data_IF_898103219973
#
_entry.id   IF_898103219973
#
_cell.length_a   1.000
_cell.length_b   1.000
_cell.length_c   1.000
_cell.angle_alpha   90.00
_cell.angle_beta   90.00
_cell.angle_gamma   90.00
#
_symmetry.space_group_name_H-M   'P 1'
#
loop_
_entity.id
_entity.type
_entity.pdbx_description
1 polymer ?
#
# COMPACT_ATOMS: atom_id res chain seq x y z
N UNK A 1 4.52 -19.87 22.87
CA UNK A 1 3.70 -19.17 23.21
C UNK A 1 2.19 -19.88 22.42
N UNK A 2 0.84 -19.52 22.72
CA UNK A 2 -0.26 -19.49 21.93
C UNK A 2 -1.00 -18.58 21.38
N UNK A 3 -0.82 -18.06 19.58
CA UNK A 3 -0.49 -17.35 19.23
C UNK A 3 -2.11 -16.99 18.73
N UNK A 4 -3.02 -16.50 18.65
CA UNK A 4 -4.24 -16.02 17.33
C UNK A 4 -4.66 -15.01 16.85
N UNK A 5 -4.41 -15.13 15.80
CA UNK A 5 -4.18 -13.89 14.43
C UNK A 5 -5.55 -13.75 14.18
N UNK A 6 -5.92 -12.60 13.98
CA UNK A 6 -7.53 -12.07 12.50
C UNK A 6 -6.94 -11.44 11.94
N UNK A 7 -7.04 -12.18 10.91
CA UNK A 7 -6.88 -11.51 9.50
C UNK A 7 -5.73 -12.27 8.75
N UNK A 8 -5.90 -13.16 7.73
CA UNK A 8 -4.98 -13.65 6.64
C UNK A 8 -4.53 -12.67 5.88
N UNK A 9 -3.97 -11.17 6.12
CA UNK A 9 -3.00 -10.48 5.25
C UNK A 9 -1.54 -10.59 5.25
N UNK A 10 -1.02 -9.92 4.46
CA UNK A 10 0.22 -9.90 4.73
C UNK A 10 1.33 -9.56 5.78
N UNK A 11 0.54 -8.81 6.54
CA UNK A 11 1.26 -8.56 8.33
C UNK A 11 0.75 -9.95 9.34
N UNK A 12 -0.70 -10.39 8.97
CA UNK A 12 -0.60 -11.13 9.85
C UNK A 12 -0.23 -12.86 9.63
N UNK A 13 0.01 -13.19 8.20
CA UNK A 13 0.65 -14.33 7.69
C UNK A 13 2.11 -14.79 7.70
N UNK A 14 2.72 -13.31 7.50
CA UNK A 14 3.97 -12.78 7.81
C UNK A 14 4.85 -13.17 9.35
N UNK A 15 3.47 -12.39 10.09
CA UNK A 15 3.79 -12.45 11.57
C UNK A 15 4.16 -14.59 11.97
N UNK A 16 2.89 -15.14 11.81
CA UNK A 16 3.24 -16.05 11.61
C UNK A 16 3.64 -17.21 11.41
N UNK A 17 4.17 -16.77 9.66
CA UNK A 17 5.41 -17.50 9.45
C UNK A 17 6.84 -17.17 10.10
N UNK A 18 6.96 -16.00 10.68
CA UNK A 18 8.16 -15.83 11.74
C UNK A 18 8.60 -16.63 13.03
N UNK A 19 7.21 -16.59 13.54
CA UNK A 19 6.95 -17.17 14.93
C UNK A 19 6.83 -18.63 14.98
N UNK A 20 6.33 -19.45 13.75
CA UNK A 20 6.68 -20.95 13.63
C UNK A 20 8.01 -21.34 13.11
N UNK A 21 8.67 -20.56 12.38
CA UNK A 21 9.89 -20.44 11.83
C UNK A 21 10.94 -20.72 13.25
N UNK A 22 11.27 -19.81 13.57
CA UNK A 22 12.14 -19.43 14.62
C UNK A 22 11.82 -20.80 16.05
N UNK A 23 10.31 -20.92 16.27
CA UNK A 23 9.96 -22.35 17.04
C UNK A 23 8.84 -22.45 16.93
N UNK A 24 9.10 -24.28 16.29
CA UNK A 24 8.13 -24.63 16.18
C UNK A 24 7.08 -25.36 17.24
N UNK A 25 7.71 -24.90 18.45
CA UNK A 25 6.52 -25.20 19.79
C UNK A 25 5.48 -24.34 19.78
N UNK A 26 5.98 -23.48 19.06
CA UNK A 26 4.66 -22.20 18.81
C UNK A 26 3.15 -23.02 18.40
N UNK A 27 1.85 -22.40 19.00
CA UNK A 27 0.82 -22.66 18.24
C UNK A 27 0.49 -21.43 18.07
N UNK A 28 0.28 -21.46 16.60
CA UNK A 28 -0.40 -20.41 15.65
C UNK A 28 -1.74 -20.70 15.09
N UNK A 29 -2.46 -19.35 15.00
CA UNK A 29 -3.93 -20.24 14.13
C UNK A 29 -4.03 -18.63 13.49
N UNK A 30 -4.63 -18.69 12.38
CA UNK A 30 -4.90 -17.71 11.50
C UNK A 30 -6.32 -17.60 11.06
N UNK A 31 -6.85 -17.16 11.64
CA UNK A 31 -8.62 -16.84 10.56
C UNK A 31 -9.15 -15.73 9.89
N UNK A 32 -9.19 -15.81 8.99
CA UNK A 32 -9.53 -14.87 7.69
C UNK A 32 -10.81 -14.94 7.17
N UNK A 33 -11.69 -13.74 6.73
CA UNK A 33 -12.96 -13.95 6.64
C UNK A 33 -12.69 -13.91 4.75
N UNK A 34 -11.91 -14.18 4.51
CA UNK A 34 -12.14 -14.23 2.72
C UNK A 34 -11.77 -15.46 2.49
N UNK A 35 -12.06 -16.16 1.29
CA UNK A 35 -11.70 -17.68 1.03
C UNK A 35 -10.35 -16.98 0.07
N UNK A 36 -10.23 -18.49 -0.21
CA UNK A 36 -8.66 -18.59 -0.39
C UNK A 36 -8.29 -18.16 -1.61
N UNK A 37 -9.31 -18.06 -2.66
CA UNK A 37 -8.54 -16.98 -3.87
C UNK A 37 -9.51 -15.89 -4.03
N UNK A 38 -9.95 -15.15 -2.99
CA UNK A 38 -10.49 -13.65 -3.12
C UNK A 38 -9.15 -12.55 -2.39
N UNK A 39 -8.63 -11.68 -3.28
CA UNK A 39 -8.04 -10.30 -2.83
C UNK A 39 -8.93 -9.04 -3.51
N UNK A 40 -8.44 -8.29 -3.21
CA UNK A 40 -8.85 -6.83 -3.81
C UNK A 40 -7.99 -6.27 -3.80
N UNK A 41 -8.11 -5.85 -5.30
CA UNK A 41 -6.91 -4.84 -6.05
C UNK A 41 -6.12 -5.83 -7.33
N UNK A 42 -5.15 -5.29 -7.58
CA UNK A 42 -4.34 -6.43 -8.52
C UNK A 42 -3.10 -6.65 -7.74
N UNK A 43 -2.17 -5.49 -8.38
CA UNK A 43 -0.84 -5.93 -7.95
C UNK A 43 -0.28 -4.80 -6.82
N UNK A 44 1.00 -5.61 -6.15
CA UNK A 44 1.56 -4.54 -5.49
C UNK A 44 2.98 -3.95 -5.70
N UNK A 45 3.39 -3.40 -5.49
CA UNK A 45 4.92 -2.47 -5.82
C UNK A 45 5.42 -2.52 -4.51
N UNK A 46 7.00 -2.25 -4.86
CA UNK A 46 7.54 -2.20 -3.18
C UNK A 46 8.80 -1.40 -4.17
N UNK A 47 9.53 -0.92 -3.37
CA UNK A 47 11.23 -0.28 -3.68
C UNK A 47 12.25 -1.17 -3.38
N UNK A 48 13.34 -1.28 -3.75
CA UNK A 48 14.33 -2.07 -3.39
C UNK A 48 14.58 -1.64 -1.61
N UNK A 49 14.68 -0.84 -1.43
CA UNK A 49 14.74 -0.78 0.02
C UNK A 49 13.60 -1.08 0.46
N UNK A 50 12.80 -1.41 0.08
CA UNK A 50 11.57 -1.88 0.97
C UNK A 50 11.32 -3.28 0.91
N UNK A 51 12.13 -3.87 -0.02
CA UNK A 51 12.28 -5.36 0.13
C UNK A 51 13.28 -6.05 0.77
N UNK A 52 14.52 -5.50 1.02
CA UNK A 52 15.49 -5.37 1.71
C UNK A 52 15.58 -6.25 2.93
N UNK A 53 14.29 -5.47 3.96
CA UNK A 53 13.99 -5.87 4.94
C UNK A 53 13.51 -7.54 5.22
N UNK A 54 13.10 -8.05 4.30
CA UNK A 54 12.33 -9.18 4.00
C UNK A 54 13.54 -10.31 3.73
N UNK A 55 14.52 -9.65 2.97
CA UNK A 55 15.83 -10.61 2.48
C UNK A 55 16.29 -10.53 3.81
N UNK A 56 16.83 -10.08 4.70
CA UNK A 56 17.48 -10.15 5.74
C UNK A 56 16.79 -10.79 7.40
N UNK A 57 15.38 -10.97 7.13
CA UNK A 57 15.16 -11.35 8.01
C UNK A 57 14.12 -12.75 7.33
N UNK A 58 14.66 -13.08 6.28
CA UNK A 58 13.70 -14.28 5.35
C UNK A 58 13.97 -14.73 4.02
N UNK A 59 15.63 -14.50 3.75
CA UNK A 59 16.05 -14.78 2.69
C UNK A 59 15.27 -15.89 2.11
N UNK A 60 14.93 -17.13 2.55
CA UNK A 60 13.55 -18.28 1.55
C UNK A 60 13.03 -17.51 0.86
N UNK A 61 12.23 -16.90 1.75
CA UNK A 61 10.60 -16.02 1.58
C UNK A 61 10.95 -15.30 0.86
N UNK A 62 11.86 -14.10 0.38
CA UNK A 62 12.49 -13.30 -0.44
C UNK A 62 12.77 -13.59 -1.55
N UNK A 63 13.13 -14.92 -1.69
CA UNK A 63 13.66 -14.99 -2.98
C UNK A 63 12.45 -15.93 -3.71
N UNK A 64 11.13 -16.24 -2.94
CA UNK A 64 10.22 -16.91 -3.30
C UNK A 64 9.41 -15.90 -3.66
N UNK A 65 9.28 -14.62 -3.38
CA UNK A 65 8.37 -14.06 -3.42
C UNK A 65 8.90 -12.92 -5.00
N UNK A 66 10.56 -12.99 -4.97
CA UNK A 66 11.05 -11.98 -6.02
C UNK A 66 11.41 -12.95 -7.12
N UNK A 67 10.82 -14.29 -7.29
CA UNK A 67 10.97 -15.49 -8.50
C UNK A 67 10.19 -14.67 -9.83
N UNK A 68 9.46 -14.29 -9.70
CA UNK A 68 8.35 -14.03 -10.60
C UNK A 68 7.81 -12.65 -10.82
N UNK A 69 9.00 -11.56 -9.97
CA UNK A 69 8.81 -10.03 -9.85
C UNK A 69 8.71 -9.42 -11.34
N UNK A 70 8.85 -8.06 -11.80
CA UNK A 70 8.95 -7.19 -12.63
C UNK A 70 9.48 -6.13 -11.87
N UNK A 71 10.56 -5.83 -12.73
CA UNK A 71 11.50 -5.35 -12.10
C UNK A 71 11.84 -4.17 -12.87
N UNK A 72 12.22 -2.88 -12.80
CA UNK A 72 12.28 -1.63 -13.62
C UNK A 72 12.90 -0.74 -12.77
N UNK A 73 13.79 0.47 -13.46
CA UNK A 73 14.36 1.27 -12.55
C UNK A 73 13.95 2.45 -12.63
N UNK A 74 12.60 3.26 -13.28
CA UNK A 74 11.97 4.04 -14.10
C UNK A 74 10.64 4.04 -13.88
N UNK A 75 10.36 5.47 -13.30
CA UNK A 75 8.83 5.91 -13.44
C UNK A 75 8.78 6.97 -14.46
N UNK A 76 7.06 7.17 -14.72
CA UNK A 76 7.26 8.11 -16.05
C UNK A 76 5.67 8.90 -15.41
N UNK A 77 5.82 10.31 -15.49
CA UNK A 77 4.30 11.29 -15.42
C UNK A 77 4.17 11.54 -16.82
N UNK A 78 2.96 11.64 -17.00
CA UNK A 78 2.46 12.09 -18.48
C UNK A 78 1.81 13.18 -18.02
N UNK A 79 1.72 14.76 -17.90
CA UNK A 79 1.16 15.48 -18.03
C UNK A 79 1.62 17.00 -19.33
N UNK A 80 0.07 16.90 -19.48
CA UNK A 80 -0.16 17.77 -21.02
C UNK A 80 0.34 17.15 -22.27
N UNK A 81 0.10 15.66 -22.22
CA UNK A 81 0.37 14.81 -23.56
C UNK A 81 1.72 14.86 -23.65
N UNK A 82 2.61 15.34 -22.57
CA UNK A 82 4.24 15.25 -23.00
C UNK A 82 4.41 13.97 -21.50
N UNK A 83 5.19 13.16 -21.89
CA UNK A 83 5.83 12.28 -20.96
C UNK A 83 7.45 12.70 -20.44
N UNK A 84 7.17 12.70 -19.50
CA UNK A 84 8.66 13.11 -18.42
C UNK A 84 9.03 11.80 -17.90
N UNK A 85 10.35 10.99 -17.95
CA UNK A 85 10.70 9.99 -16.99
C UNK A 85 11.37 10.44 -15.91
N UNK A 86 11.73 9.84 -14.84
CA UNK A 86 11.90 10.06 -13.61
C UNK A 86 12.95 9.08 -13.75
N UNK A 87 14.51 8.71 -13.21
CA UNK A 87 15.65 7.87 -13.44
C UNK A 87 15.56 7.38 -12.02
N UNK A 88 16.38 6.04 -11.59
CA UNK A 88 16.87 5.72 -10.34
C UNK A 88 15.73 5.69 -9.62
N UNK A 89 14.68 5.30 -10.12
CA UNK A 89 13.23 4.51 -8.91
C UNK A 89 13.03 2.98 -9.33
N UNK A 90 13.69 2.41 -9.06
CA UNK A 90 13.56 0.94 -8.95
C UNK A 90 12.41 0.36 -8.06
N UNK A 91 11.23 -0.31 -9.12
CA UNK A 91 10.17 -0.78 -8.34
C UNK A 91 10.21 -2.46 -9.00
N UNK A 92 9.96 -3.11 -7.82
CA UNK A 92 9.85 -4.81 -7.77
C UNK A 92 8.27 -4.81 -7.29
N UNK A 93 7.26 -5.43 -8.45
CA UNK A 93 6.00 -5.73 -8.70
C UNK A 93 5.38 -6.93 -8.97
N UNK A 94 4.49 -7.25 -8.32
CA UNK A 94 3.76 -8.99 -7.93
C UNK A 94 2.56 -8.76 -8.13
N UNK A 95 1.46 -9.76 -8.62
CA UNK A 95 0.61 -9.90 -7.97
C UNK A 95 0.29 -9.76 -6.83
N UNK A 96 -0.87 -9.23 -6.13
CA UNK A 96 -1.31 -9.44 -4.90
C UNK A 96 -1.88 -10.57 -4.25
N UNK A 97 -2.54 -11.24 -5.11
CA UNK A 97 -2.49 -12.99 -5.07
C UNK A 97 -1.57 -13.77 -4.86
N UNK A 98 -0.65 -13.63 -5.66
CA UNK A 98 0.94 -14.37 -5.42
C UNK A 98 1.35 -14.23 -3.99
N UNK A 99 1.49 -13.17 -3.84
CA UNK A 99 2.03 -12.65 -2.49
C UNK A 99 1.59 -13.40 -1.35
N UNK A 100 0.01 -13.88 -1.17
CA UNK A 100 -0.55 -14.05 -0.18
C UNK A 100 -0.33 -15.75 -0.44
N UNK A 101 -0.74 -16.38 -1.48
CA UNK A 101 -0.28 -17.82 -2.11
C UNK A 101 0.67 -17.96 -1.09
N UNK A 102 1.85 -17.42 -1.56
CA UNK A 102 3.39 -17.59 -1.27
C UNK A 102 3.51 -17.47 0.16
N UNK A 103 2.55 -16.58 1.03
CA UNK A 103 2.57 -16.55 2.22
C UNK A 103 2.07 -17.73 3.46
N UNK A 104 0.89 -17.87 2.72
CA UNK A 104 -0.13 -19.09 3.33
C UNK A 104 0.90 -20.29 2.66
N UNK A 105 1.49 -20.80 2.10
CA UNK A 105 2.33 -21.99 1.74
C UNK A 105 3.39 -22.23 2.57
N UNK A 106 4.15 -21.14 2.60
CA UNK A 106 5.14 -20.74 4.12
C UNK A 106 4.29 -21.46 5.04
N UNK A 107 3.22 -20.73 5.67
CA UNK A 107 2.67 -20.67 6.75
C UNK A 107 2.47 -22.37 6.84
N UNK A 108 1.82 -23.09 5.65
CA UNK A 108 1.21 -24.24 6.05
C UNK A 108 2.39 -25.62 6.07
N UNK A 109 3.52 -25.27 5.20
CA UNK A 109 5.03 -26.08 5.39
C UNK A 109 5.44 -25.89 7.03
N UNK A 110 4.69 -25.30 8.04
CA UNK A 110 5.60 -25.10 9.35
C UNK A 110 4.09 -25.47 10.01
N UNK A 111 2.97 -26.10 9.54
CA UNK A 111 1.98 -26.11 10.55
C UNK A 111 1.11 -25.42 11.61
N UNK A 112 0.68 -24.35 10.17
CA UNK A 112 0.31 -23.01 10.88
C UNK A 112 -1.37 -23.43 10.86
N UNK A 113 -2.15 -23.13 11.78
CA UNK A 113 -3.68 -23.51 11.14
C UNK A 113 -4.32 -22.65 10.48
N UNK A 114 -4.39 -22.17 9.72
CA UNK A 114 -5.24 -21.17 8.75
C UNK A 114 -7.00 -21.30 8.45
N UNK A 115 -7.39 -21.07 8.80
CA UNK A 115 -8.93 -21.27 8.89
C UNK A 115 -9.19 -19.91 7.80
N UNK A 116 -9.79 -20.09 6.71
CA UNK A 116 -10.47 -19.49 5.86
C UNK A 116 -11.91 -19.18 5.57
N UNK A 117 -12.18 -18.22 4.89
CA UNK A 117 -13.94 -17.87 4.57
C UNK A 117 -15.01 -17.79 6.13
N UNK A 118 -13.82 -17.29 7.29
CA UNK A 118 -14.60 -17.24 8.28
C UNK A 118 -14.44 -15.38 9.38
N UNK A 119 -15.32 -14.87 9.33
CA UNK A 119 -15.45 -13.77 10.03
C UNK A 119 -15.24 -13.88 11.34
N UNK A 120 -13.97 -13.37 12.37
CA UNK A 120 -14.43 -12.90 13.56
C UNK A 120 -14.91 -11.34 13.75
N UNK A 121 -15.98 -11.67 15.26
CA UNK A 121 -16.29 -10.43 15.32
C UNK A 121 -15.90 -10.02 16.82
N UNK A 122 -14.78 -10.95 17.34
CA UNK A 122 -14.34 -10.43 18.82
C UNK A 122 -13.39 -11.22 19.32
N UNK A 123 -12.73 -11.29 20.15
CA UNK A 123 -11.82 -12.68 20.82
C UNK A 123 -11.72 -13.04 21.64
N UNK A 124 -13.40 -13.21 22.13
CA UNK A 124 -13.63 -14.38 22.81
C UNK A 124 -13.19 -15.74 22.28
N UNK A 125 -12.82 -15.79 21.33
CA UNK A 125 -12.52 -17.07 20.47
C UNK A 125 -11.05 -17.52 20.58
N UNK A 126 -10.47 -16.58 21.58
CA UNK A 126 -9.12 -16.72 21.47
C UNK A 126 -8.35 -16.26 23.14
N UNK A 127 -9.19 -16.55 23.69
CA UNK A 127 -9.23 -16.52 25.39
C UNK A 127 -7.88 -17.67 26.05
N UNK A 128 -7.75 -18.34 25.17
CA UNK A 128 -6.44 -19.55 25.41
C UNK A 128 -5.31 -19.23 24.89
N UNK A 129 -5.28 -18.01 24.22
CA UNK A 129 -4.23 -17.39 23.78
C UNK A 129 -3.57 -16.15 24.51
N UNK A 130 -1.98 -16.75 24.76
CA UNK A 130 -1.20 -15.83 24.94
C UNK A 130 -1.01 -14.52 24.77
N UNK A 131 -1.07 -14.08 22.92
CA UNK A 131 -0.83 -12.95 22.09
C UNK A 131 -2.08 -13.15 21.19
N UNK A 132 -2.77 -12.33 21.02
CA UNK A 132 -4.21 -11.92 19.66
C UNK A 132 -3.37 -10.76 19.11
N UNK A 133 -2.92 -11.06 17.77
CA UNK A 133 -2.73 -10.49 16.54
C UNK A 133 -4.06 -9.59 15.69
N UNK A 134 -4.64 -8.77 16.05
CA UNK A 134 -5.75 -8.02 15.00
C UNK A 134 -4.87 -7.99 13.84
N UNK A 135 -4.97 -8.48 12.56
CA UNK A 135 -4.43 -7.98 11.31
C UNK A 135 -5.55 -8.35 10.40
N UNK A 136 -6.61 -7.79 10.91
CA UNK A 136 -8.14 -7.86 9.85
C UNK A 136 -8.19 -6.53 9.10
N UNK A 137 -7.18 -6.00 8.80
CA UNK A 137 -7.14 -4.44 7.62
C UNK A 137 -7.66 -3.44 7.89
N UNK A 138 -7.51 -2.69 7.31
CA UNK A 138 -8.47 -0.66 7.55
C UNK A 138 -10.12 -0.77 8.25
N UNK A 139 -10.71 -1.51 7.59
CA UNK A 139 -11.98 -1.64 8.17
C UNK A 139 -12.04 -2.63 9.53
N UNK A 140 -10.86 -2.77 10.41
CA UNK A 140 -10.66 -3.91 11.58
C UNK A 140 -12.34 -4.12 12.59
N UNK A 141 -12.29 -4.85 12.53
CA UNK A 141 -13.79 -5.13 13.75
C UNK A 141 -13.35 -5.07 14.83
N UNK A 142 -12.28 -5.78 15.05
CA UNK A 142 -11.09 -5.90 16.42
C UNK A 142 -10.99 -4.34 16.67
N UNK A 143 -10.71 -3.17 16.42
CA UNK A 143 -10.40 -2.16 16.24
C UNK A 143 -11.62 -1.35 16.78
N UNK A 144 -12.43 -1.53 16.15
CA UNK A 144 -13.74 -0.83 16.01
C UNK A 144 -14.52 -1.66 17.62
N UNK A 145 -14.76 -2.79 18.10
CA UNK A 145 -14.80 -3.16 18.86
C UNK A 145 -14.53 -3.03 20.19
N UNK A 146 -13.49 -3.01 20.05
CA UNK A 146 -12.26 -2.20 21.16
C UNK A 146 -11.97 -0.98 21.06
N UNK A 147 -12.95 0.33 20.66
CA UNK A 147 -12.05 1.65 20.03
C UNK A 147 -11.98 2.55 21.60
N UNK A 148 -12.81 2.11 22.48
CA UNK A 148 -12.48 2.86 23.83
C UNK A 148 -10.79 2.55 24.37
N UNK A 149 -10.23 1.83 23.78
CA UNK A 149 -8.89 1.15 24.22
C UNK A 149 -7.88 1.65 23.58
N UNK A 150 -8.19 1.86 21.99
CA UNK A 150 -6.96 1.81 20.74
C UNK A 150 -7.04 3.74 20.53
N UNK A 151 -8.10 4.05 20.90
CA UNK A 151 -8.55 5.45 20.42
C UNK A 151 -7.92 5.99 19.38
N UNK A 152 -8.84 5.28 18.06
CA UNK A 152 -8.78 5.52 16.48
C UNK A 152 -9.63 6.86 16.39
N UNK A 153 -8.38 7.08 15.26
CA UNK A 153 -8.53 8.91 14.42
C UNK A 153 -8.87 7.92 12.97
N UNK A 154 -9.79 8.29 12.22
CA UNK A 154 -10.10 8.26 10.68
C UNK A 154 -10.50 9.42 9.81
N UNK A 155 -9.42 9.86 9.67
CA UNK A 155 -9.67 10.76 8.61
C UNK A 155 -10.14 10.47 6.84
N UNK A 156 -11.16 10.42 6.36
CA UNK A 156 -11.41 10.29 5.28
C UNK A 156 -10.84 11.31 4.10
N UNK A 157 -10.07 10.72 3.30
CA UNK A 157 -9.44 11.41 2.31
C UNK A 157 -10.75 12.08 0.92
N UNK A 158 -10.82 13.13 0.61
CA UNK A 158 -11.62 13.76 -0.29
C UNK A 158 -11.96 13.21 -1.43
N UNK A 159 -10.83 12.81 -2.11
CA UNK A 159 -10.26 11.98 -3.48
C UNK A 159 -11.24 10.84 -3.39
N UNK A 160 -11.72 10.54 -4.35
CA UNK A 160 -12.19 8.90 -5.12
C UNK A 160 -10.95 8.68 -6.09
N UNK A 161 -11.08 7.05 -5.35
CA UNK A 161 -9.82 6.12 -6.04
C UNK A 161 -11.24 4.89 -6.66
N UNK A 162 -10.65 4.47 -7.69
CA UNK A 162 -10.87 2.93 -8.28
C UNK A 162 -10.40 2.40 -8.82
N UNK A 163 -10.02 1.14 -8.29
CA UNK A 163 -8.87 0.22 -8.52
C UNK A 163 -9.14 -0.91 -9.82
N UNK A 164 -9.20 -0.43 -10.96
CA UNK A 164 -9.12 -0.94 -12.40
C UNK A 164 -7.75 -2.01 -12.51
N UNK A 165 -8.04 -2.95 -13.30
CA UNK A 165 -6.67 -3.45 -13.97
C UNK A 165 -6.64 -3.51 -15.75
N UNK A 166 -5.83 -3.65 -16.01
CA UNK A 166 -5.69 -3.62 -17.86
C UNK A 166 -4.64 -5.05 -17.98
N UNK A 167 -4.79 -5.42 -19.59
CA UNK A 167 -3.82 -6.13 -20.18
C UNK A 167 -2.81 -5.41 -21.30
N UNK A 168 -3.34 -4.03 -20.77
CA UNK A 168 -1.98 -2.82 -21.27
C UNK A 168 -0.89 -3.59 -20.53
N UNK A 169 0.77 -3.58 -21.19
CA UNK A 169 1.50 -3.61 -20.47
C UNK A 169 2.12 -1.89 -19.92
N UNK A 170 1.64 -1.70 -19.16
CA UNK A 170 2.40 -0.27 -18.61
C UNK A 170 3.69 -0.52 -18.21
N UNK A 171 4.69 -0.34 -18.61
CA UNK A 171 6.13 -0.36 -18.72
C UNK A 171 6.63 0.69 -19.20
N UNK A 172 7.36 1.70 -17.97
CA UNK A 172 7.86 1.82 -16.57
C UNK A 172 6.12 2.31 -16.14
N UNK A 173 6.15 2.35 -14.56
CA UNK A 173 5.60 2.68 -13.62
C UNK A 173 4.98 4.24 -14.45
N UNK A 174 3.71 3.95 -14.51
CA UNK A 174 3.50 5.80 -14.78
C UNK A 174 2.29 6.27 -14.67
N UNK A 175 2.51 7.63 -13.68
CA UNK A 175 1.61 8.39 -13.74
C UNK A 175 0.78 9.44 -14.19
N UNK A 176 -0.47 9.30 -15.12
CA UNK A 176 -1.25 9.88 -16.18
C UNK A 176 -2.21 10.92 -15.43
N UNK A 177 -1.83 12.14 -15.97
CA UNK A 177 -2.84 13.17 -15.67
C UNK A 177 -3.68 13.62 -16.57
N UNK A 178 -4.99 13.43 -16.48
CA UNK A 178 -6.15 13.44 -17.85
C UNK A 178 -7.19 14.52 -17.65
N UNK A 179 -7.09 15.62 -18.21
CA UNK A 179 -8.08 16.87 -18.28
C UNK A 179 -9.09 16.68 -18.97
N UNK A 180 -10.29 17.01 -18.87
CA UNK A 180 -11.48 16.77 -19.86
C UNK A 180 -12.21 17.57 -19.17
N UNK A 181 -13.29 17.95 -20.19
CA UNK A 181 -14.51 18.72 -19.71
C UNK A 181 -15.25 18.50 -18.39
N UNK A 182 -15.31 17.45 -18.10
CA UNK A 182 -15.61 17.16 -16.39
C UNK A 182 -14.51 17.40 -15.39
N UNK A 183 -13.29 17.90 -15.77
CA UNK A 183 -12.22 17.87 -14.37
C UNK A 183 -10.82 17.09 -15.04
N UNK A 184 -10.24 16.76 -13.84
CA UNK A 184 -9.13 15.97 -13.86
C UNK A 184 -9.12 14.59 -13.19
N UNK A 185 -8.58 13.51 -14.31
CA UNK A 185 -8.51 12.25 -13.61
C UNK A 185 -6.77 11.94 -13.56
N UNK A 186 -6.70 11.04 -13.07
CA UNK A 186 -5.27 10.45 -12.79
C UNK A 186 -5.11 9.00 -12.47
N UNK A 187 -4.69 8.56 -13.57
CA UNK A 187 -4.27 7.00 -13.62
C UNK A 187 -2.67 6.50 -13.03
N UNK A 188 -2.27 5.84 -12.05
CA UNK A 188 -1.68 4.92 -11.29
C UNK A 188 -1.96 3.88 -11.94
N UNK A 189 -0.63 3.15 -12.73
CA UNK A 189 0.07 2.21 -13.58
C UNK A 189 1.33 1.64 -13.85
N UNK A 190 0.91 0.13 -13.53
CA UNK A 190 2.71 -0.23 -13.32
C UNK A 190 1.89 -1.69 -13.64
N UNK A 191 2.91 -2.58 -14.01
CA UNK A 191 2.94 -4.01 -14.60
C UNK A 191 2.96 -5.03 -13.47
N UNK A 192 2.47 -5.68 -12.98
CA UNK A 192 2.31 -6.43 -12.11
C UNK A 192 2.75 -7.72 -12.68
N UNK A 193 2.71 -8.49 -13.69
CA UNK A 193 2.85 -9.68 -14.58
C UNK A 193 2.96 -9.44 -16.01
N UNK A 194 3.68 -10.67 -16.91
CA UNK A 194 3.26 -10.68 -18.08
C UNK A 194 2.39 -10.19 -18.89
N UNK A 195 1.21 -10.11 -18.31
CA UNK A 195 0.06 -9.93 -18.88
C UNK A 195 -1.42 -9.08 -18.84
N UNK A 196 -0.86 -8.25 -16.92
CA UNK A 196 -1.41 -7.44 -16.83
C UNK A 196 -0.78 -6.19 -16.16
N UNK A 197 -1.55 -5.52 -15.93
CA UNK A 197 -1.06 -4.74 -15.34
C UNK A 197 -1.80 -3.71 -14.57
N UNK A 198 -1.69 -3.12 -12.85
CA UNK A 198 -2.50 -2.53 -12.34
C UNK A 198 -3.25 -0.98 -12.85
N UNK A 199 -4.52 -0.70 -13.22
CA UNK A 199 -5.11 0.87 -13.49
C UNK A 199 -5.66 1.50 -12.42
N UNK A 200 -5.38 1.96 -11.45
CA UNK A 200 -6.07 2.57 -10.37
C UNK A 200 -6.17 4.48 -10.83
N UNK A 201 -7.66 4.36 -11.01
CA UNK A 201 -8.44 5.90 -11.55
C UNK A 201 -8.05 6.85 -9.95
N UNK A 202 -7.95 7.81 -10.06
CA UNK A 202 -8.41 9.05 -8.86
C UNK A 202 -8.29 10.61 -9.36
N UNK A 203 -9.80 10.80 -9.06
CA UNK A 203 -10.43 12.41 -8.70
C UNK A 203 -10.55 12.92 -7.82
N UNK A 204 -10.93 13.84 -8.11
CA UNK A 204 -11.40 14.94 -7.08
C UNK A 204 -12.90 15.08 -6.55
N UNK A 205 -13.44 15.26 -5.73
CA UNK A 205 -15.21 15.07 -5.91
C UNK A 205 -15.96 15.95 -6.69
N UNK A 206 -15.41 17.33 -7.02
CA UNK A 206 -16.37 17.97 -8.05
C UNK A 206 -16.25 17.08 -9.60
N UNK A 207 -14.81 16.60 -9.96
CA UNK A 207 -14.23 15.98 -11.34
C UNK A 207 -15.36 14.62 -11.44
N UNK A 208 -15.42 14.05 -10.02
CA UNK A 208 -16.93 12.80 -10.31
C UNK A 208 -17.60 12.95 -10.21
N UNK A 209 -18.59 14.02 -9.69
CA UNK A 209 -19.35 14.56 -9.47
C UNK A 209 -19.87 15.04 -10.91
N UNK A 210 -19.33 15.96 -11.47
CA UNK A 210 -19.38 16.56 -12.94
C UNK A 210 -19.63 15.38 -14.02
N UNK A 211 -18.49 14.54 -14.29
CA UNK A 211 -18.68 13.32 -15.11
C UNK A 211 -20.01 12.30 -14.68
N UNK A 212 -20.48 12.44 -13.55
CA UNK A 212 -21.45 11.80 -12.98
C UNK A 212 -21.30 9.89 -12.62
N UNK A 213 -20.22 9.94 -12.19
CA UNK A 213 -20.01 8.45 -11.60
C UNK A 213 -20.10 8.39 -10.36
N UNK A 214 -20.97 9.53 -9.75
CA UNK A 214 -21.65 9.47 -8.56
C UNK A 214 -22.71 8.23 -8.90
N UNK A 215 -23.38 8.49 -9.57
CA UNK A 215 -24.47 7.48 -10.21
C UNK A 215 -24.25 6.18 -11.28
N UNK A 216 -23.36 6.64 -12.03
CA UNK A 216 -22.76 5.35 -12.44
C UNK A 216 -22.88 3.95 -12.09
N UNK A 217 -23.48 2.78 -12.71
CA UNK A 217 -22.62 1.15 -12.30
C UNK A 217 -21.45 1.31 -12.43
N UNK A 218 -20.73 0.11 -12.22
CA UNK A 218 -19.27 -0.44 -12.20
C UNK A 218 -18.83 -0.45 -13.84
N UNK A 219 -20.10 -0.95 -14.42
CA UNK A 219 -19.72 -1.74 -15.54
C UNK A 219 -19.68 0.30 -16.71
N UNK A 220 -20.57 0.75 -16.30
CA UNK A 220 -20.66 2.55 -16.72
C UNK A 220 -19.39 3.00 -16.57
N UNK A 221 -19.43 3.66 -15.21
CA UNK A 221 -17.72 3.97 -14.93
C UNK A 221 -16.18 3.08 -15.37
N UNK A 222 -16.13 2.08 -15.29
CA UNK A 222 -15.26 1.54 -16.39
C UNK A 222 -15.18 2.03 -17.91
N UNK A 223 -16.60 2.03 -18.35
CA UNK A 223 -16.50 2.44 -19.93
C UNK A 223 -16.00 3.59 -20.32
N UNK A 224 -16.64 4.72 -18.88
CA UNK A 224 -16.36 5.84 -18.52
C UNK A 224 -14.80 6.18 -18.47
N UNK A 225 -14.09 5.58 -17.56
CA UNK A 225 -12.54 5.44 -17.51
C UNK A 225 -12.02 5.24 -18.71
N UNK A 226 -12.44 3.93 -19.32
CA UNK A 226 -11.60 3.39 -20.48
C UNK A 226 -11.83 4.47 -21.43
N UNK A 227 -12.60 5.51 -21.81
CA UNK A 227 -12.75 5.88 -23.03
C UNK A 227 -11.67 7.28 -22.64
N UNK A 228 -11.66 7.81 -21.81
CA UNK A 228 -10.77 9.13 -20.64
C UNK A 228 -9.44 8.60 -20.83
N UNK A 229 -8.79 7.50 -20.94
CA UNK A 229 -7.55 6.92 -21.14
C UNK A 229 -7.00 6.18 -22.09
N UNK A 230 -8.42 6.28 -23.23
CA UNK A 230 -8.38 5.61 -24.50
C UNK A 230 -6.79 5.55 -25.62
N UNK A 231 -6.46 6.52 -25.35
CA UNK A 231 -4.81 6.46 -26.20
C UNK A 231 -4.05 6.06 -25.43
N UNK A 232 -3.97 6.22 -24.22
CA UNK A 232 -3.17 5.74 -23.09
C UNK A 232 -2.96 3.71 -23.00
N UNK A 233 -4.58 3.37 -23.41
CA UNK A 233 -4.63 1.66 -23.27
C UNK A 233 -4.69 1.53 -24.41
N UNK A 234 -4.15 1.96 -25.39
CA UNK A 234 -3.48 1.21 -26.94
C UNK A 234 -4.37 0.04 -27.26
N UNK A 235 -6.19 0.52 -26.94
CA UNK A 235 -6.28 -0.55 -27.57
C UNK A 235 -7.38 -1.80 -26.44
N UNK A 236 -6.12 -1.62 -25.44
CA UNK A 236 -6.34 -2.58 -24.01
C UNK A 236 -7.36 -2.27 -23.69
N UNK A 237 -8.50 -3.16 -22.97
CA UNK A 237 -9.73 -2.99 -22.28
C UNK A 237 -8.78 -3.05 -20.47
N UNK A 238 -9.88 -1.59 -19.72
CA UNK A 238 -9.70 -1.76 -18.79
C UNK A 238 -10.58 -3.06 -17.81
N UNK A 239 -10.32 -3.69 -16.72
CA UNK A 239 -10.61 -4.45 -16.11
C UNK A 239 -11.04 -4.57 -14.54
N UNK A 240 -12.41 -5.11 -14.44
CA UNK A 240 -12.93 -4.75 -13.09
C UNK A 240 -12.51 -5.98 -12.14
N UNK A 241 -12.42 -5.84 -10.84
CA UNK A 241 -12.55 -6.64 -9.77
C UNK A 241 -13.06 -6.13 -8.20
N UNK A 242 -14.54 -5.50 -8.36
CA UNK A 242 -14.97 -4.99 -7.45
C UNK A 242 -14.54 -4.10 -7.28
N UNK A 243 -14.24 -2.79 -8.43
CA UNK A 243 -13.66 -2.24 -8.74
C UNK A 243 -14.48 -0.46 -8.66
N UNK A 244 -15.72 -0.37 -7.21
CA UNK A 244 -16.21 0.40 -7.13
C UNK A 244 -15.30 1.77 -6.44
N UNK A 245 -15.89 3.31 -6.58
CA UNK A 245 -15.43 3.81 -6.34
C UNK A 245 -15.21 4.13 -4.71
N UNK A 246 -14.08 4.38 -4.00
CA UNK A 246 -13.75 4.66 -2.84
C UNK A 246 -13.12 6.11 -2.25
N UNK A 247 -13.48 6.53 -1.04
CA UNK A 247 -12.53 7.38 -0.10
C UNK A 247 -11.37 6.48 0.60
N UNK A 248 -10.00 7.19 0.61
CA UNK A 248 -8.91 6.16 1.27
C UNK A 248 -9.68 7.04 2.77
N UNK A 249 -9.48 5.56 3.71
CA UNK A 249 -9.15 6.19 4.88
C UNK A 249 -7.65 6.44 5.73
N UNK A 250 -7.07 7.00 6.49
CA UNK A 250 -6.08 7.23 7.24
C UNK A 250 -6.66 7.03 8.25
N UNK A 251 -6.11 5.67 8.94
CA UNK A 251 -6.32 5.14 10.08
C UNK A 251 -5.15 5.74 10.83
N UNK A 252 -5.38 5.96 12.45
CA UNK A 252 -4.50 6.29 13.20
C UNK A 252 -5.17 5.65 14.65
N UNK A 253 -4.17 4.76 15.55
CA UNK A 253 -4.53 4.69 16.96
C UNK A 253 -3.72 5.31 17.78
N UNK A 254 -4.12 5.64 18.72
CA UNK A 254 -3.29 6.25 20.22
C UNK A 254 -2.48 5.39 20.60
N UNK A 255 -3.37 4.27 20.87
CA UNK A 255 -2.70 2.63 21.69
C UNK A 255 -2.69 1.75 20.23
N UNK A 256 -1.57 0.81 20.62
CA UNK A 256 -1.50 -0.02 19.50
C UNK A 256 -1.67 -1.35 19.82
N UNK A 257 -2.03 -1.53 21.12
CA UNK A 257 -1.97 -2.51 21.76
C UNK A 257 -2.93 -2.49 23.49
N UNK A 258 -4.00 -3.32 23.86
CA UNK A 258 -4.28 -3.45 24.94
C UNK A 258 -4.60 -4.95 25.39
N UNK A 259 -4.09 -5.04 26.85
CA UNK A 259 -4.14 -6.59 27.23
C UNK A 259 -3.28 -7.07 26.45
N UNK A 260 -3.42 -8.34 26.10
CA UNK A 260 -2.67 -9.19 25.24
C UNK A 260 -3.45 -8.74 23.56
N UNK A 261 -3.81 -7.99 23.30
CA UNK A 261 -4.67 -7.59 22.06
C UNK A 261 -3.43 -6.98 21.60
N UNK A 262 -2.73 -6.72 19.89
CA UNK A 262 -2.47 -5.85 19.38
C UNK A 262 -2.46 -5.72 18.24
N UNK A 263 -2.93 -4.35 17.58
CA UNK A 263 -3.12 -4.30 15.99
C UNK A 263 -1.82 -4.17 15.44
N UNK A 264 -1.95 -4.62 14.08
CA UNK A 264 -1.06 -4.69 12.75
C UNK A 264 -1.40 -4.86 11.53
N UNK A 265 -0.66 -3.89 10.78
CA UNK A 265 -0.79 -3.30 9.49
C UNK A 265 -1.78 -2.64 9.42
N UNK A 266 -2.75 -2.77 8.53
CA UNK A 266 -3.85 -1.57 8.08
C UNK A 266 -4.70 -1.61 8.85
N UNK A 267 -5.36 -2.51 10.44
CA UNK A 267 -5.63 -2.50 11.15
C UNK A 267 -4.87 -1.34 12.44
N UNK A 268 -3.64 -1.07 12.26
CA UNK A 268 -3.13 -0.61 13.40
C UNK A 268 -3.20 0.78 12.95
N UNK A 269 -2.59 1.17 11.12
CA UNK A 269 -2.56 2.12 10.57
C UNK A 269 -2.78 1.62 8.96
N UNK A 270 -3.28 2.74 8.12
CA UNK A 270 -3.05 3.01 6.95
C UNK A 270 -2.37 3.86 6.05
N UNK A 271 -1.85 4.15 5.10
CA UNK A 271 -0.32 4.99 4.32
C UNK A 271 -1.32 4.94 2.95
N UNK A 272 -1.63 6.02 2.47
CA UNK A 272 -2.30 6.44 1.45
C UNK A 272 -1.58 5.58 0.16
N UNK A 273 -2.35 4.93 -0.69
CA UNK A 273 -1.51 4.18 -2.13
C UNK A 273 -0.25 5.16 -2.68
N UNK A 274 -0.38 6.27 -2.52
CA UNK A 274 0.30 7.19 -4.15
C UNK A 274 1.37 6.99 -3.41
N UNK A 275 2.03 6.10 -1.99
CA UNK A 275 3.38 6.33 -1.82
C UNK A 275 3.57 4.83 -2.23
N UNK A 276 2.83 4.09 -2.43
CA UNK A 276 2.83 2.28 -2.46
C UNK A 276 3.76 1.69 -0.95
N UNK A 277 3.46 2.43 -0.13
CA UNK A 277 3.81 1.90 0.98
C UNK A 277 2.75 0.51 2.46
N UNK A 278 2.14 0.10 1.62
CA UNK A 278 0.64 -0.40 2.63
C UNK A 278 1.35 -1.43 2.84
N UNK A 279 1.47 -2.47 1.84
CA UNK A 279 1.96 -3.73 2.27
C UNK A 279 3.19 -3.73 2.97
N UNK A 280 4.31 -2.95 2.60
CA UNK A 280 5.57 -2.77 3.00
C UNK A 280 5.19 -2.76 4.87
N UNK A 281 4.67 -1.60 4.90
CA UNK A 281 4.21 -0.93 5.92
C UNK A 281 3.78 -1.80 7.26
N UNK A 282 2.74 -3.17 6.72
CA UNK A 282 2.32 -4.30 7.29
C UNK A 282 3.05 -5.42 7.73
N UNK A 283 4.44 -5.97 6.39
CA UNK A 283 5.04 -6.49 6.55
C UNK A 283 6.31 -6.40 7.81
N UNK A 284 6.64 -4.91 7.31
CA UNK A 284 7.40 -4.62 8.61
C UNK A 284 6.98 -4.10 10.51
N UNK A 285 5.65 -4.31 10.14
CA UNK A 285 5.31 -4.61 11.64
C UNK A 285 5.26 -5.66 12.48
N UNK A 286 4.85 -7.06 11.51
CA UNK A 286 5.24 -8.10 11.84
C UNK A 286 6.41 -8.37 12.03
N UNK A 287 7.62 -7.65 11.33
CA UNK A 287 9.07 -7.97 11.63
C UNK A 287 9.21 -7.59 13.30
N UNK A 288 8.86 -6.32 13.33
CA UNK A 288 8.98 -5.32 14.73
C UNK A 288 8.42 -6.28 16.06
N UNK A 289 6.86 -6.71 15.56
CA UNK A 289 6.35 -7.58 16.52
C UNK A 289 7.45 -8.62 16.83
N UNK A 290 7.69 -9.59 15.76
CA UNK A 290 8.60 -10.90 15.79
C UNK A 290 10.15 -10.68 16.55
N UNK A 291 10.59 -9.60 16.26
CA UNK A 291 11.90 -8.54 17.50
C UNK A 291 11.74 -8.37 18.22
N UNK A 292 10.76 -8.13 18.42
CA UNK A 292 10.27 -7.54 20.04
C UNK A 292 9.68 -8.71 21.09
N UNK A 293 9.52 -9.88 20.29
CA UNK A 293 9.33 -11.17 20.89
C UNK A 293 10.84 -11.76 21.22
N UNK A 294 11.42 -11.58 20.15
CA UNK A 294 12.67 -12.08 20.30
C UNK A 294 13.61 -11.49 21.63
N UNK A 295 13.43 -10.07 22.02
CA UNK A 295 13.93 -8.99 22.79
C UNK A 295 13.46 -9.68 24.14
N UNK A 296 11.90 -9.88 24.35
CA UNK A 296 11.30 -10.11 25.76
C UNK A 296 10.75 -11.64 25.70
N UNK A 297 10.46 -12.68 25.02
CA UNK A 297 10.61 -13.63 25.41
C UNK A 297 8.69 -13.93 25.25
N UNK A 298 8.20 -14.80 25.99
CA UNK A 298 7.29 -14.96 26.54
C UNK A 298 6.13 -13.67 27.22
N UNK A 299 7.06 -12.92 27.55
CA UNK A 299 6.80 -11.73 28.69
C UNK A 299 5.85 -11.00 27.60
N UNK A 300 4.16 -11.02 27.38
CA UNK A 300 3.49 -10.51 26.29
C UNK A 300 3.25 -8.87 26.62
N UNK A 301 3.62 -8.44 27.72
CA UNK A 301 3.29 -7.07 28.30
C UNK A 301 4.48 -6.37 27.97
N UNK A 302 5.73 -6.95 28.08
CA UNK A 302 7.07 -6.23 27.54
C UNK A 302 7.26 -6.49 26.14
N UNK A 303 6.71 -7.40 25.75
CA UNK A 303 6.45 -7.65 23.89
C UNK A 303 6.05 -6.31 23.48
N UNK A 304 4.81 -6.28 23.54
CA UNK A 304 3.70 -5.22 23.54
C UNK A 304 4.41 -3.43 23.32
N UNK A 305 5.13 -3.04 24.65
CA UNK A 305 5.94 -2.25 24.52
C UNK A 305 6.70 -1.97 23.91
N UNK A 306 7.82 -3.05 24.05
CA UNK A 306 8.76 -3.06 23.21
C UNK A 306 8.31 -2.37 21.24
N UNK A 307 7.33 -3.62 21.04
CA UNK A 307 7.11 -3.68 19.81
C UNK A 307 6.48 -1.83 19.41
N UNK A 308 5.90 -1.53 20.10
CA UNK A 308 5.26 -0.10 19.99
C UNK A 308 6.63 0.97 20.06
N UNK A 309 7.39 1.01 20.91
CA UNK A 309 8.29 1.62 20.95
C UNK A 309 9.56 1.39 19.81
N UNK A 310 9.59 0.57 19.53
CA UNK A 310 10.55 0.25 17.96
C UNK A 310 10.53 0.90 16.91
N UNK A 311 9.01 0.87 16.55
CA UNK A 311 8.03 0.75 15.50
C UNK A 311 7.17 1.89 15.20
N UNK A 312 6.97 2.77 16.14
CA UNK A 312 6.12 3.67 16.17
C UNK A 312 7.25 5.36 15.46
N UNK A 313 8.22 5.24 15.88
CA UNK A 313 9.08 6.57 14.78
C UNK A 313 9.12 6.19 13.90
N UNK A 314 9.02 5.04 12.97
CA UNK A 314 9.35 4.76 11.99
C UNK A 314 7.95 4.38 11.10
N UNK A 315 7.05 4.40 11.56
CA UNK A 315 5.97 4.63 11.09
C UNK A 315 4.91 5.48 10.96
N UNK A 316 4.95 6.49 11.84
CA UNK A 316 4.32 7.56 12.22
C UNK A 316 5.14 9.11 10.97
N UNK A 317 6.42 8.65 10.86
CA UNK A 317 7.16 9.44 9.59
C UNK A 317 6.85 8.85 8.19
N UNK A 318 6.69 7.94 8.01
CA UNK A 318 6.20 7.14 6.82
C UNK A 318 4.34 7.46 6.60
N UNK A 319 4.06 7.40 7.64
CA UNK A 319 2.89 7.76 7.51
C UNK A 319 2.21 9.54 7.19
N UNK A 320 3.14 10.23 7.68
CA UNK A 320 3.14 11.94 7.72
C UNK A 320 3.22 11.82 5.74
N UNK A 321 4.46 11.26 5.69
CA UNK A 321 4.97 11.38 4.51
C UNK A 321 3.68 11.29 3.59
N UNK A 322 2.86 9.87 4.08
CA UNK A 322 1.60 9.96 2.95
C UNK A 322 0.41 10.64 2.79
N UNK A 323 0.34 11.27 4.00
CA UNK A 323 -0.53 12.07 3.99
C UNK A 323 -0.11 13.41 3.37
N UNK A 324 1.20 13.93 3.17
CA UNK A 324 1.55 14.89 2.37
C UNK A 324 1.19 14.91 0.63
N UNK A 325 1.92 13.35 0.18
CA UNK A 325 2.00 12.86 -0.89
C UNK A 325 0.56 12.96 -1.18
N UNK A 326 -1.14 12.80 -0.17
CA UNK A 326 -2.47 12.22 -0.55
C UNK A 326 -2.89 14.01 -0.53
N UNK A 327 -2.34 14.52 0.29
CA UNK A 327 -2.53 16.46 -0.24
C UNK A 327 -2.23 17.21 -1.30
N UNK A 328 -0.80 16.37 -1.91
CA UNK A 328 -0.62 16.96 -3.65
C UNK A 328 -1.79 16.61 -4.10
N UNK A 329 -1.99 15.21 -4.24
CA UNK A 329 -3.34 14.44 -5.52
C UNK A 329 -4.08 15.46 -4.86
N UNK A 330 -4.79 16.12 -3.81
CA UNK A 330 -6.10 16.34 -3.49
C UNK A 330 -5.90 18.21 -4.38
N UNK A 331 -4.82 18.81 -4.55
CA UNK A 331 -4.12 20.07 -4.81
C UNK A 331 -4.09 20.07 -5.93
N UNK A 332 -4.00 18.93 -7.02
CA UNK A 332 -2.81 18.89 -8.23
C UNK A 332 -3.70 19.51 -9.07
N UNK A 333 -5.07 19.95 -9.14
CA UNK A 333 -5.75 20.45 -10.22
C UNK A 333 -4.86 21.91 -10.62
N UNK A 334 -4.43 22.47 -9.08
CA UNK A 334 -3.81 23.75 -9.03
C UNK A 334 -2.42 23.83 -9.60
N UNK A 335 -2.18 23.01 -9.83
CA UNK A 335 -0.90 22.50 -10.69
C UNK A 335 -0.49 22.21 -12.15
N UNK A 336 -1.80 22.31 -12.66
CA UNK A 336 -1.65 21.62 -13.90
C UNK A 336 -1.39 22.71 -15.05
N UNK A 337 -1.46 23.62 -14.93
CA UNK A 337 -0.64 24.73 -15.39
C UNK A 337 0.85 24.92 -15.71
N UNK A 338 1.71 24.03 -15.11
CA UNK A 338 3.03 24.27 -14.39
C UNK A 338 3.36 23.18 -15.78
N UNK A 339 4.57 23.86 -16.69
CA UNK A 339 5.36 22.69 -17.62
C UNK A 339 5.28 21.51 -17.07
N UNK A 340 5.35 20.35 -18.25
CA UNK A 340 5.84 18.96 -17.69
C UNK A 340 7.47 18.81 -16.52
N UNK A 341 8.27 19.64 -17.48
CA UNK A 341 9.78 18.91 -16.07
C UNK A 341 9.35 19.82 -14.47
N UNK A 342 8.47 21.04 -15.01
CA UNK A 342 8.02 21.56 -13.15
C UNK A 342 7.54 20.98 -12.49
N UNK A 343 6.36 20.07 -13.56
CA UNK A 343 5.65 19.24 -12.74
C UNK A 343 6.06 18.15 -12.12
N UNK A 344 7.04 17.48 -12.79
CA UNK A 344 7.56 16.46 -12.44
C UNK A 344 8.49 16.46 -11.56
N UNK A 345 9.11 17.50 -11.04
CA UNK A 345 10.01 18.28 -10.26
C UNK A 345 9.27 18.39 -8.81
N UNK A 346 7.98 18.87 -8.71
CA UNK A 346 7.59 19.18 -7.88
C UNK A 346 6.44 17.79 -7.13
N UNK A 347 6.15 16.72 -8.03
CA UNK A 347 5.76 15.92 -7.64
C UNK A 347 6.74 15.06 -6.95
N UNK A 348 8.12 14.84 -7.29
CA UNK A 348 9.22 14.08 -6.69
C UNK A 348 9.52 14.71 -5.14
N UNK A 349 9.37 16.48 -4.63
CA UNK A 349 9.13 16.64 -3.81
C UNK A 349 7.71 16.64 -2.77
N UNK A 350 6.90 15.96 -2.81
CA UNK A 350 5.50 15.89 -2.64
C UNK A 350 5.39 15.71 -1.39
N UNK A 351 6.26 14.45 -0.67
CA UNK A 351 6.14 13.62 0.11
C UNK A 351 7.11 14.97 1.72
N UNK A 352 7.55 15.69 1.12
CA UNK A 352 8.57 16.55 1.68
C UNK A 352 9.52 16.37 2.10
N UNK A 353 10.06 14.75 1.51
CA UNK A 353 11.56 13.90 2.14
C UNK A 353 12.73 14.19 0.93
N UNK A 354 12.45 14.62 -0.27
CA UNK A 354 12.99 14.95 -1.05
C UNK A 354 13.46 16.25 -1.34
N UNK A 355 14.75 16.87 -1.06
CA UNK A 355 14.87 18.18 -1.72
C UNK A 355 15.70 18.33 -3.14
N UNK A 356 16.20 19.05 -3.09
CA UNK A 356 16.69 19.27 -4.49
C UNK A 356 18.14 18.51 -4.77
N UNK A 357 18.99 18.76 -3.50
CA UNK A 357 20.23 17.87 -3.84
C UNK A 357 19.81 16.44 -4.15
N UNK A 358 19.05 16.29 -2.99
CA UNK A 358 18.43 14.58 -3.24
C UNK A 358 17.92 14.74 -5.11
N UNK A 359 17.35 15.60 -5.65
CA UNK A 359 16.84 15.43 -6.91
C UNK A 359 18.03 15.24 -7.41
N UNK A 360 19.19 15.98 -7.67
CA UNK A 360 20.37 15.82 -8.02
C UNK A 360 21.33 14.83 -7.84
N UNK A 361 21.35 14.10 -6.78
CA UNK A 361 22.02 12.72 -6.61
C UNK A 361 21.19 12.08 -7.40
N UNK A 362 19.94 11.74 -7.56
CA UNK A 362 18.96 10.93 -7.89
C UNK A 362 18.63 10.55 -9.46
N UNK A 363 18.69 12.26 -10.01
CA UNK A 363 18.17 11.95 -11.61
C UNK A 363 18.75 13.43 -12.09
N UNK A 364 20.19 13.50 -12.26
CA UNK A 364 20.77 15.22 -12.17
C UNK A 364 20.13 15.41 -13.38
N UNK A 365 19.60 14.73 -14.49
CA UNK A 365 19.01 15.08 -15.77
C UNK A 365 17.81 16.08 -16.17
N UNK A 366 17.25 15.35 -14.89
CA UNK A 366 15.86 16.49 -14.27
C UNK A 366 16.12 17.49 -13.71
N UNK A 367 17.12 17.15 -12.76
CA UNK A 367 17.68 18.24 -11.99
C UNK A 367 18.07 19.90 -12.90
N UNK A 368 19.10 19.40 -13.61
CA UNK A 368 19.50 20.69 -14.97
C UNK A 368 18.46 20.80 -15.81
N UNK A 369 17.59 20.34 -16.56
CA UNK A 369 16.07 20.35 -17.05
C UNK A 369 15.41 21.43 -15.92
N UNK A 370 15.23 20.94 -15.14
CA UNK A 370 13.96 22.18 -13.82
C UNK A 370 15.15 23.40 -13.30
N UNK A 371 16.57 23.28 -13.66
CA UNK A 371 17.21 24.55 -13.21
C UNK A 371 17.82 25.55 -14.39
N UNK A 372 17.70 25.02 -15.62
CA UNK A 372 17.10 25.59 -17.12
C UNK A 372 16.31 26.73 -16.85
N UNK A 373 14.88 26.10 -16.60
CA UNK A 373 13.81 26.47 -16.59
C UNK A 373 13.48 27.96 -16.12
N UNK A 374 14.15 27.36 -14.50
CA UNK A 374 13.77 28.51 -13.18
C UNK A 374 15.18 28.79 -12.87
N UNK A 375 16.36 30.19 -13.93
CA UNK A 375 17.31 30.67 -13.40
C UNK A 375 17.62 31.51 -11.99
N UNK A 376 16.57 32.01 -11.42
CA UNK A 376 16.32 32.80 -10.61
C UNK A 376 16.67 31.96 -9.39
N UNK A 377 16.58 30.48 -9.48
CA UNK A 377 16.88 29.83 -7.96
C UNK A 377 15.68 28.65 -8.54
N UNK A 378 15.92 27.51 -7.15
CA UNK A 378 14.90 26.96 -6.89
C UNK A 378 13.40 27.23 -5.78
N UNK A 379 12.47 27.14 -5.70
CA UNK A 379 11.50 27.42 -5.03
C UNK A 379 11.74 26.56 -3.85
N UNK A 380 11.51 27.16 -2.52
CA UNK A 380 11.90 26.63 -1.23
C UNK A 380 11.40 25.53 -0.96
#
# INVERSE_FOLDING_TARGET
MNVGIVGGGPAGLFFAYLMKREDASHRVRVVERDPADATYGWGVVFTDIALAFVRDVAPELYAAMTRHQEVHDAMRIVHRGQAVALANNTFHRMARIDLLRTLRQYCADLDVAIELGRKVDGVDEFADCDLIVAADGAASTIRTRYQEHFEPTIDVRPNLLAWYGTTCPFDPLSLIFRETGDGLLIAHTYRYSRTHSTFLVECDPDTWRNAGLDRMTEPESLAYCARVFRDDLNGHPLLSNKSDWFRYPIVRNRHWHWRNIVLLGDALRTGHPSVGSGTRLAMQDAIALFEAWQACGDDVAALLVEFERRRRPGSDALQAAAVKSAAWYEAVRSKMHLDPISFAYDYLRRTGRVDHEDVRQRDPALAAAFEALHPEGVPP
#
